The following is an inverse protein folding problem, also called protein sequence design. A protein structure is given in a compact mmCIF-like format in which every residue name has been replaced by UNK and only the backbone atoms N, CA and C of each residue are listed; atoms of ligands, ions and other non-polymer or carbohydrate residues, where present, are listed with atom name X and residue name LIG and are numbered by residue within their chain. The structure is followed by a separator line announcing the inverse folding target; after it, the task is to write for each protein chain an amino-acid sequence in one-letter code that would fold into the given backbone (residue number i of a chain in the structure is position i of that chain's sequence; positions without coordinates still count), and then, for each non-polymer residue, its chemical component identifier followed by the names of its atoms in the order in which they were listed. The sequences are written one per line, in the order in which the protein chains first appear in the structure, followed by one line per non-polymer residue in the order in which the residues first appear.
data_IF_663560019573
#
_entry.id   IF_663560019573
#
_cell.length_a   1.000
_cell.length_b   1.000
_cell.length_c   1.000
_cell.angle_alpha   90.00
_cell.angle_beta   90.00
_cell.angle_gamma   90.00
#
_symmetry.space_group_name_H-M   'P 1'
#
loop_
_entity.id
_entity.type
_entity.pdbx_description
1 polymer ?
#
# COMPACT_ATOMS: atom_id res chain seq x y z
N UNK A 1 -29.31 -22.26 22.33
CA UNK A 1 -28.34 -21.08 22.55
C UNK A 1 -26.98 -22.01 21.81
N UNK A 2 -27.15 -21.15 20.14
CA UNK A 2 -26.04 -21.71 19.12
C UNK A 2 -24.63 -21.40 19.54
N UNK A 3 -24.15 -22.08 19.82
CA UNK A 3 -22.51 -21.49 20.14
C UNK A 3 -21.98 -21.11 18.58
N UNK A 4 -21.65 -19.90 18.78
CA UNK A 4 -21.04 -19.02 17.48
C UNK A 4 -19.64 -19.96 17.12
N UNK A 5 -19.18 -20.26 16.20
CA UNK A 5 -18.00 -21.42 15.97
C UNK A 5 -16.85 -19.90 16.09
N UNK A 6 -16.05 -20.09 16.85
CA UNK A 6 -15.15 -19.10 17.42
C UNK A 6 -14.43 -18.90 15.86
N UNK A 7 -14.15 -17.56 15.57
CA UNK A 7 -13.44 -17.33 14.18
C UNK A 7 -11.95 -17.61 14.44
N UNK A 8 -11.63 -18.29 13.37
CA UNK A 8 -10.55 -18.69 13.55
C UNK A 8 -9.45 -17.79 14.26
N UNK A 9 -8.44 -18.56 15.28
CA UNK A 9 -7.32 -17.36 15.99
C UNK A 9 -6.78 -16.38 14.67
N UNK A 10 -6.30 -15.20 14.72
CA UNK A 10 -5.58 -14.58 14.05
C UNK A 10 -4.42 -15.48 13.84
N UNK A 11 -3.60 -15.23 12.55
CA UNK A 11 -2.68 -15.85 11.98
C UNK A 11 -1.51 -15.31 12.82
N UNK A 12 -0.79 -15.83 13.82
CA UNK A 12 0.31 -15.14 13.64
C UNK A 12 1.78 -14.84 12.77
N UNK A 13 2.56 -13.98 13.23
CA UNK A 13 3.70 -14.19 11.94
C UNK A 13 3.93 -15.39 11.66
N UNK A 14 4.55 -16.10 12.79
CA UNK A 14 4.99 -17.62 12.90
C UNK A 14 4.21 -18.66 11.80
N UNK A 15 2.84 -18.26 11.72
CA UNK A 15 2.26 -19.08 10.61
C UNK A 15 2.08 -18.72 9.47
N UNK A 16 3.06 -17.54 9.05
CA UNK A 16 3.08 -17.47 7.47
C UNK A 16 4.55 -18.11 7.46
N UNK A 17 4.73 -18.14 5.83
CA UNK A 17 5.91 -18.59 5.23
C UNK A 17 7.00 -18.21 4.62
N UNK A 18 8.18 -18.45 5.82
CA UNK A 18 9.43 -17.79 5.67
C UNK A 18 9.96 -17.31 4.66
N UNK A 19 9.92 -17.42 3.33
CA UNK A 19 9.82 -16.56 2.07
C UNK A 19 9.15 -15.23 2.54
N UNK A 20 7.67 -15.26 2.93
CA UNK A 20 7.06 -13.91 3.24
C UNK A 20 7.65 -13.44 4.34
N UNK A 21 8.10 -13.75 5.25
CA UNK A 21 8.65 -13.01 6.51
C UNK A 21 9.61 -12.59 5.97
N UNK A 22 10.70 -13.10 5.13
CA UNK A 22 12.02 -12.85 4.87
C UNK A 22 11.82 -11.58 3.70
N UNK A 23 11.00 -11.13 3.22
CA UNK A 23 10.27 -10.31 2.46
C UNK A 23 9.97 -8.82 2.90
N UNK A 24 10.20 -7.68 2.56
CA UNK A 24 9.34 -6.32 2.66
C UNK A 24 7.57 -6.18 2.33
N UNK A 25 6.52 -6.51 2.93
CA UNK A 25 5.60 -6.30 2.34
C UNK A 25 5.16 -5.14 1.69
N UNK A 26 4.91 -4.94 0.44
CA UNK A 26 4.57 -3.60 -0.01
C UNK A 26 3.06 -3.40 -0.57
N UNK A 27 2.62 -2.13 0.06
CA UNK A 27 0.63 -1.88 -0.14
C UNK A 27 0.65 -0.81 -1.41
N UNK A 28 0.11 -1.04 -2.13
CA UNK A 28 -0.27 -0.12 -3.33
C UNK A 28 -1.97 0.07 -3.57
N UNK A 29 -2.36 0.96 -4.24
CA UNK A 29 -3.13 1.50 -4.84
C UNK A 29 -4.07 3.15 -5.13
N UNK A 30 -5.16 3.35 -5.29
CA UNK A 30 -5.12 4.81 -4.64
C UNK A 30 -4.71 5.21 -3.89
N UNK A 31 -5.25 6.30 -3.93
CA UNK A 31 -5.42 7.34 -2.14
C UNK A 31 -6.78 6.76 -1.68
N UNK A 32 -6.84 6.55 -0.54
CA UNK A 32 -7.92 6.48 0.09
C UNK A 32 -8.41 4.64 0.04
N UNK A 33 -7.94 4.04 -0.18
CA UNK A 33 -7.58 2.46 -0.08
C UNK A 33 -7.14 2.50 0.73
N UNK A 34 -6.91 2.76 2.06
CA UNK A 34 -5.89 2.43 3.51
C UNK A 34 -4.93 2.23 3.84
N UNK A 35 -4.44 2.36 2.94
CA UNK A 35 -2.83 1.80 2.80
C UNK A 35 -1.88 2.03 4.15
N UNK A 36 -2.12 3.23 5.01
CA UNK A 36 -1.20 3.58 5.98
C UNK A 36 -2.09 2.96 7.44
N UNK A 37 -3.17 3.00 7.31
CA UNK A 37 -4.19 2.23 8.52
C UNK A 37 -4.35 0.78 8.50
N UNK A 38 -4.18 0.17 7.17
CA UNK A 38 -4.04 -1.50 7.47
C UNK A 38 -2.92 -1.93 7.00
N UNK A 39 -1.97 -0.99 6.76
CA UNK A 39 -0.44 -1.35 6.89
C UNK A 39 0.23 -1.57 8.42
N UNK A 40 -0.15 -0.21 9.04
CA UNK A 40 -0.17 -0.10 10.46
C UNK A 40 -0.51 -1.36 11.24
N UNK A 41 -2.24 -2.34 10.88
CA UNK A 41 -2.65 -2.81 11.62
C UNK A 41 -2.04 -4.38 11.31
N UNK A 42 -1.14 -4.45 10.41
CA UNK A 42 -0.77 -5.34 9.53
C UNK A 42 0.21 -5.83 9.99
N UNK A 43 1.68 -4.65 9.75
CA UNK A 43 2.44 -4.75 10.69
C UNK A 43 2.82 -5.36 12.52
N UNK A 44 1.89 -5.02 12.89
CA UNK A 44 1.30 -4.59 14.83
C UNK A 44 1.18 -6.72 14.89
N UNK A 45 0.33 -7.32 13.90
CA UNK A 45 0.00 -8.30 13.71
C UNK A 45 1.29 -9.56 13.11
N UNK A 46 2.29 -8.88 12.16
CA UNK A 46 3.26 -9.71 11.92
C UNK A 46 4.65 -9.14 12.87
N UNK A 47 4.26 -8.39 14.23
CA UNK A 47 5.35 -7.94 14.64
C UNK A 47 6.36 -7.41 13.59
N UNK A 48 6.41 -6.71 12.50
CA UNK A 48 7.07 -6.20 11.42
C UNK A 48 7.13 -4.69 11.80
N UNK A 49 8.13 -3.88 11.61
CA UNK A 49 8.40 -2.05 11.67
C UNK A 49 7.37 -2.30 10.43
N UNK A 50 6.81 -0.58 10.61
CA UNK A 50 5.99 -0.08 9.65
C UNK A 50 6.40 1.05 8.84
N UNK A 51 6.09 1.60 7.64
CA UNK A 51 6.53 2.84 6.89
C UNK A 51 5.50 3.06 6.36
N UNK A 52 5.24 4.32 5.46
CA UNK A 52 4.95 4.87 4.98
C UNK A 52 6.08 6.08 4.38
N UNK A 53 5.90 5.64 3.01
CA UNK A 53 7.13 6.49 1.95
C UNK A 53 6.65 7.60 1.83
N UNK A 54 5.61 8.07 2.04
CA UNK A 54 5.01 9.39 2.13
C UNK A 54 5.48 10.37 2.97
N UNK A 55 5.22 9.57 4.63
CA UNK A 55 5.85 10.31 5.46
C UNK A 55 7.74 10.25 5.97
N UNK A 56 8.04 9.14 4.84
CA UNK A 56 9.51 9.18 4.74
C UNK A 56 10.49 9.92 3.87
N UNK A 57 9.56 10.67 2.80
CA UNK A 57 10.35 11.66 1.75
C UNK A 57 9.76 12.64 2.19
N UNK A 58 9.37 13.05 3.22
CA UNK A 58 9.14 14.50 4.03
C UNK A 58 9.96 14.69 4.89
N UNK A 59 10.47 13.37 5.40
CA UNK A 59 11.61 13.36 6.51
C UNK A 59 12.70 13.27 6.19
N UNK A 60 12.74 12.93 4.83
CA UNK A 60 14.36 12.81 4.26
C UNK A 60 14.27 14.42 3.66
N UNK A 61 13.47 15.23 2.95
CA UNK A 61 13.39 15.99 2.28
C UNK A 61 13.64 17.22 3.50
N UNK A 62 13.32 17.42 4.59
CA UNK A 62 12.68 18.39 5.95
C UNK A 62 11.73 19.27 4.71
N UNK A 63 10.91 18.86 4.42
CA UNK A 63 9.85 19.71 3.90
C UNK A 63 8.50 18.88 3.86
N UNK A 64 7.67 19.24 2.94
CA UNK A 64 6.53 19.00 2.59
C UNK A 64 6.35 18.08 1.33
N UNK A 65 5.74 17.00 1.20
CA UNK A 65 5.47 16.73 -0.32
C UNK A 65 5.36 18.12 -1.35
N UNK A 66 4.10 18.70 -1.28
CA UNK A 66 3.53 19.94 -1.56
C UNK A 66 4.95 20.77 -1.75
N UNK A 67 5.69 21.40 -0.41
CA UNK A 67 6.99 22.03 -0.96
C UNK A 67 7.82 21.37 -1.75
N UNK A 68 8.25 20.15 -1.94
CA UNK A 68 8.78 19.40 -2.68
C UNK A 68 8.32 19.82 -4.11
N UNK A 69 6.66 19.50 -4.78
CA UNK A 69 6.60 19.66 -5.93
C UNK A 69 6.60 21.39 -6.16
N UNK A 70 6.69 22.12 -5.64
CA UNK A 70 6.17 23.37 -5.93
C UNK A 70 7.73 24.24 -6.13
N UNK A 71 9.01 23.58 -5.81
CA UNK A 71 10.00 23.58 -5.50
C UNK A 71 10.77 23.31 -6.43
N UNK A 72 10.64 22.00 -6.62
CA UNK A 72 11.81 21.39 -7.42
C UNK A 72 10.90 20.37 -8.54
N UNK A 73 9.98 20.52 -8.55
CA UNK A 73 8.98 19.49 -9.66
C UNK A 73 8.60 17.80 -9.17
N UNK A 74 7.81 17.29 -10.24
CA UNK A 74 7.26 16.18 -9.86
C UNK A 74 8.41 15.21 -10.32
N UNK A 75 9.45 15.62 -11.46
CA UNK A 75 10.24 14.75 -12.15
C UNK A 75 11.71 14.92 -10.57
N UNK A 76 11.83 15.48 -9.58
CA UNK A 76 12.67 15.46 -8.14
C UNK A 76 11.48 14.65 -7.27
N UNK A 77 10.37 15.09 -6.73
CA UNK A 77 9.99 14.23 -5.98
C UNK A 77 10.08 12.57 -6.72
N UNK A 78 9.24 11.99 -7.43
CA UNK A 78 9.72 10.58 -8.03
C UNK A 78 10.91 10.26 -8.07
N UNK A 79 12.14 10.94 -8.49
CA UNK A 79 13.49 10.48 -7.83
C UNK A 79 13.72 10.02 -6.28
N UNK A 80 13.09 11.20 -5.89
CA UNK A 80 13.20 11.21 -4.51
C UNK A 80 12.62 9.64 -3.52
N UNK A 81 10.93 9.32 -4.35
CA UNK A 81 10.58 8.67 -3.83
C UNK A 81 11.00 7.55 -3.72
N UNK A 82 11.62 7.18 -5.21
CA UNK A 82 12.21 5.76 -5.65
C UNK A 82 13.67 5.77 -5.06
N UNK A 83 14.41 6.68 -4.57
CA UNK A 83 15.51 6.18 -3.55
C UNK A 83 15.13 6.08 -1.86
N UNK A 84 14.01 6.80 -1.61
CA UNK A 84 13.72 6.11 -0.21
C UNK A 84 12.76 4.41 -0.21
N UNK A 85 11.93 4.74 -0.97
CA UNK A 85 12.06 3.22 -1.68
C UNK A 85 12.27 2.05 -1.39
N UNK A 86 13.50 2.50 -2.32
CA UNK A 86 15.00 1.65 -2.34
C UNK A 86 15.59 1.12 -1.13
N UNK A 87 15.89 2.21 -0.42
CA UNK A 87 16.68 2.03 1.06
C UNK A 87 15.66 1.29 2.46
N UNK A 88 14.30 1.77 1.82
CA UNK A 88 13.56 1.28 3.01
C UNK A 88 13.44 -0.64 2.78
N UNK A 89 13.42 -1.05 1.06
CA UNK A 89 13.25 -1.87 0.82
C UNK A 89 14.84 -3.25 1.21
N UNK A 90 15.79 -2.60 1.35
CA UNK A 90 17.20 -3.36 1.39
C UNK A 90 17.27 -3.62 2.81
N UNK A 91 16.50 -2.59 3.80
CA UNK A 91 17.06 -3.01 5.41
C UNK A 91 16.00 -4.41 5.58
N UNK A 92 15.86 -4.63 6.68
CA UNK A 92 15.25 -5.37 7.55
C UNK A 92 13.67 -5.55 6.80
N UNK A 93 12.73 -6.53 6.96
CA UNK A 93 12.09 -6.83 6.32
C UNK A 93 11.02 -5.76 7.28
N UNK A 94 9.82 -5.47 6.37
CA UNK A 94 8.94 -4.23 7.11
C UNK A 94 7.57 -4.53 5.93
N UNK A 95 6.48 -3.88 6.73
CA UNK A 95 5.42 -3.46 6.14
C UNK A 95 5.98 -2.00 5.41
N UNK A 96 5.40 -1.56 4.20
CA UNK A 96 5.38 -0.53 3.59
C UNK A 96 3.81 -0.11 2.92
N UNK A 97 3.69 1.11 3.14
CA UNK A 97 2.02 1.82 2.76
C UNK A 97 3.21 2.67 1.77
N UNK A 98 2.76 2.95 0.29
CA UNK A 98 3.49 3.58 -0.65
C UNK A 98 2.32 4.67 -1.02
N UNK A 99 3.18 5.62 -1.76
CA UNK A 99 2.16 7.02 -2.09
C UNK A 99 1.81 6.42 -3.55
N UNK A 100 0.34 6.95 -3.97
CA UNK A 100 0.07 6.17 -5.01
C UNK A 100 0.24 6.26 -6.66
N UNK A 101 1.58 7.11 -6.70
CA UNK A 101 2.08 6.97 -7.66
C UNK A 101 3.48 6.38 -8.00
N UNK A 102 3.80 5.87 -6.72
CA UNK A 102 5.19 5.14 -6.98
C UNK A 102 5.12 3.60 -7.36
N UNK A 103 3.62 2.67 -7.79
CA UNK A 103 4.13 1.88 -8.33
C UNK A 103 3.22 2.24 -9.94
N UNK A 104 3.60 3.34 -10.35
CA UNK A 104 3.34 3.62 -11.84
C UNK A 104 5.05 3.80 -12.66
N UNK A 105 5.75 4.26 -11.56
CA UNK A 105 7.16 4.37 -11.61
C UNK A 105 7.67 2.31 -12.02
N UNK A 106 8.32 2.58 -13.34
CA UNK A 106 8.91 1.28 -13.61
C UNK A 106 9.68 0.85 -12.88
N UNK A 107 10.85 1.22 -12.60
CA UNK A 107 11.98 0.83 -11.75
C UNK A 107 11.16 0.71 -10.57
N UNK A 108 10.60 1.47 -9.81
CA UNK A 108 10.26 1.30 -8.33
C UNK A 108 9.42 0.21 -8.29
N UNK A 109 8.56 -0.32 -9.73
CA UNK A 109 7.86 -1.50 -9.67
C UNK A 109 8.70 -3.23 -9.88
N UNK A 110 9.29 -2.95 -10.78
CA UNK A 110 10.23 -3.89 -11.09
C UNK A 110 11.38 -4.31 -9.20
N UNK A 111 11.47 -3.01 -8.95
CA UNK A 111 12.27 -3.65 -7.23
C UNK A 111 11.12 -3.88 -6.96
N UNK A 112 10.13 -3.51 -6.22
CA UNK A 112 9.14 -4.05 -5.68
C UNK A 112 8.80 -5.42 -5.79
N UNK A 113 8.48 -6.02 -7.00
CA UNK A 113 8.55 -7.61 -7.73
C UNK A 113 9.53 -8.42 -7.36
N UNK A 114 11.22 -7.81 -7.55
CA UNK A 114 12.21 -8.69 -7.30
C UNK A 114 12.07 -9.04 -5.62
N UNK A 115 12.21 -8.10 -4.90
CA UNK A 115 12.41 -8.32 -3.36
C UNK A 115 11.39 -7.99 -2.78
N UNK A 116 10.33 -7.46 -3.06
CA UNK A 116 8.97 -7.71 -2.11
C UNK A 116 8.03 -8.15 -2.23
N UNK A 117 6.66 -8.41 -1.34
CA UNK A 117 5.83 -8.66 -1.67
C UNK A 117 4.63 -6.99 -1.78
N UNK A 118 4.19 -7.02 -3.16
CA UNK A 118 2.94 -6.36 -3.49
C UNK A 118 1.61 -6.76 -3.23
N UNK A 119 1.00 -5.64 -2.70
CA UNK A 119 -0.28 -5.95 -2.43
C UNK A 119 -0.97 -4.88 -2.99
N UNK A 120 -2.00 -5.13 -3.82
CA UNK A 120 -3.02 -4.20 -4.47
C UNK A 120 -4.31 -4.23 -3.39
N UNK A 121 -4.58 -3.31 -2.26
CA UNK A 121 -5.57 -2.71 -1.94
C UNK A 121 -6.57 -2.08 -2.68
N UNK A 122 -7.55 -3.17 -3.18
CA UNK A 122 -8.47 -2.35 -4.75
C UNK A 122 -9.54 -1.94 -3.71
N UNK A 123 -9.87 -0.47 -3.84
CA UNK A 123 -11.61 -0.22 -3.41
C UNK A 123 -12.21 0.70 -4.63
N UNK A 124 -13.71 -0.07 -4.37
CA UNK A 124 -14.33 1.07 -5.69
C UNK A 124 -14.21 2.55 -5.37
N UNK A 125 -14.77 3.38 -6.36
CA UNK A 125 -14.70 4.47 -6.31
C UNK A 125 -15.67 4.93 -5.33
N UNK A 126 -17.08 4.70 -5.34
CA UNK A 126 -18.11 5.24 -4.24
C UNK A 126 -16.74 4.88 -2.67
N UNK A 127 -16.25 3.86 -2.73
CA UNK A 127 -15.63 3.68 -1.18
C UNK A 127 -14.87 5.02 -0.79
N UNK A 128 -13.49 5.17 -2.36
CA UNK A 128 -12.53 6.07 -2.03
C UNK A 128 -13.07 7.36 -2.34
N UNK A 129 -14.13 7.71 -2.65
CA UNK A 129 -14.59 9.38 -2.38
C UNK A 129 -15.14 8.90 -1.23
N UNK A 130 -15.74 8.58 -0.27
CA UNK A 130 -16.26 8.26 1.06
C UNK A 130 -15.04 8.76 1.75
N UNK A 131 -13.94 7.91 1.66
CA UNK A 131 -12.78 7.90 2.56
C UNK A 131 -12.15 9.08 2.12
N UNK A 132 -11.61 9.72 0.94
CA UNK A 132 -11.20 10.99 0.68
C UNK A 132 -11.73 12.38 0.76
N UNK A 133 -13.06 12.31 0.90
CA UNK A 133 -13.59 13.41 1.62
C UNK A 133 -14.11 13.95 3.09
N UNK A 134 -13.18 12.82 3.61
CA UNK A 134 -13.30 12.67 5.60
C UNK A 134 -11.99 13.21 5.41
N UNK A 135 -10.68 13.59 4.55
CA UNK A 135 -9.39 14.11 5.01
C UNK A 135 -9.60 15.57 4.20
N UNK A 136 -8.72 16.65 4.65
CA UNK A 136 -8.42 18.05 4.68
C UNK A 136 -7.41 18.33 3.63
N UNK A 137 -6.53 17.61 3.13
CA UNK A 137 -5.87 17.68 2.45
C UNK A 137 -5.06 17.03 1.42
N UNK A 138 -6.05 17.25 0.27
CA UNK A 138 -5.60 16.59 -1.11
C UNK A 138 -5.45 17.66 -2.33
N UNK A 139 -4.06 17.73 -2.48
CA UNK A 139 -3.92 18.78 -3.40
C UNK A 139 -4.27 18.48 -5.33
N UNK A 140 -4.58 17.07 -5.75
CA UNK A 140 -4.85 16.86 -6.72
C UNK A 140 -6.32 16.96 -6.93
N UNK A 141 -7.08 16.92 -6.01
CA UNK A 141 -8.87 17.30 -5.48
C UNK A 141 -9.22 18.47 -5.46
N UNK A 142 -8.32 19.50 -5.34
CA UNK A 142 -8.96 20.49 -5.34
C UNK A 142 -9.11 21.40 -6.17
N UNK A 143 -10.65 21.34 -6.72
CA UNK A 143 -11.03 22.58 -7.37
C UNK A 143 -11.75 21.57 -7.90
N UNK A 144 -11.86 20.18 -8.21
CA UNK A 144 -12.46 19.41 -9.02
C UNK A 144 -13.19 18.14 -8.52
N UNK A 145 -14.22 17.54 -9.11
CA UNK A 145 -15.09 16.35 -8.31
C UNK A 145 -14.57 15.29 -7.95
N UNK A 146 -14.44 14.69 -6.78
CA UNK A 146 -13.42 13.95 -6.23
C UNK A 146 -13.36 12.25 -6.57
N UNK A 147 -15.12 12.14 -7.49
CA UNK A 147 -15.38 11.19 -8.01
C UNK A 147 -14.89 10.81 -9.71
N UNK A 148 -14.88 11.89 -10.19
CA UNK A 148 -14.33 12.26 -11.53
C UNK A 148 -13.07 12.08 -11.57
N UNK A 149 -12.13 12.70 -10.86
CA UNK A 149 -10.33 12.68 -10.40
C UNK A 149 -10.34 11.06 -10.07
N UNK A 150 -10.84 10.70 -9.47
CA UNK A 150 -10.45 9.31 -8.89
C UNK A 150 -10.93 8.19 -10.28
N UNK A 151 -12.13 8.21 -10.63
CA UNK A 151 -12.57 7.32 -12.16
C UNK A 151 -10.86 7.41 -13.28
N UNK A 152 -10.66 8.65 -13.26
CA UNK A 152 -9.88 8.86 -13.98
C UNK A 152 -8.28 8.10 -13.54
N UNK A 153 -7.71 8.57 -12.79
CA UNK A 153 -6.84 7.78 -11.55
C UNK A 153 -7.15 6.76 -11.79
N UNK A 154 -8.31 5.81 -11.58
CA UNK A 154 -8.41 4.51 -11.39
C UNK A 154 -8.50 3.42 -13.02
N UNK A 155 -8.82 4.54 -14.09
CA UNK A 155 -8.52 4.26 -15.70
C UNK A 155 -7.05 3.56 -15.92
N UNK A 156 -6.33 4.94 -15.18
CA UNK A 156 -4.73 4.38 -15.58
C UNK A 156 -4.01 3.50 -14.65
N UNK A 157 -4.46 3.60 -13.69
CA UNK A 157 -3.58 3.08 -13.12
C UNK A 157 -3.69 1.69 -11.98
N UNK A 158 -5.23 1.19 -12.15
CA UNK A 158 -5.79 0.11 -11.75
C UNK A 158 -5.17 -1.33 -13.08
N UNK A 159 -4.86 -0.81 -13.85
CA UNK A 159 -4.06 -2.42 -14.60
C UNK A 159 -2.50 -2.42 -14.60
N UNK A 160 -1.86 -1.20 -14.15
CA UNK A 160 -0.90 -1.07 -13.45
C UNK A 160 -0.61 -1.86 -11.82
N UNK A 161 -1.17 -1.61 -11.35
CA UNK A 161 -2.23 -2.01 -9.77
C UNK A 161 -2.17 -3.56 -9.72
N UNK A 162 -2.83 -4.06 -11.08
CA UNK A 162 -2.97 -5.46 -11.01
C UNK A 162 -1.67 -6.24 -10.95
N UNK A 163 -0.66 -5.63 -11.74
CA UNK A 163 0.46 -6.35 -11.64
C UNK A 163 1.32 -6.72 -10.06
N UNK A 164 0.21 -6.55 -8.63
CA UNK A 164 0.81 -6.85 -7.72
C UNK A 164 0.75 -8.17 -7.25
N UNK A 165 1.16 -8.89 -6.54
CA UNK A 165 1.60 -10.13 -6.18
C UNK A 165 0.34 -10.54 -5.89
N UNK A 166 -0.41 -9.59 -4.74
CA UNK A 166 -1.85 -10.19 -4.55
C UNK A 166 -2.99 -9.28 -4.58
N UNK A 167 -3.95 -8.96 -4.41
CA UNK A 167 -4.89 -8.41 -4.78
C UNK A 167 -6.24 -8.55 -3.51
N UNK A 168 -6.65 -7.57 -2.76
CA UNK A 168 -7.08 -7.64 -2.04
C UNK A 168 -7.87 -6.63 -1.82
N UNK A 169 -9.69 -6.89 -1.73
CA UNK A 169 -10.62 -6.14 -1.67
C UNK A 169 -10.61 -4.97 -0.49
N UNK A 170 -10.66 -4.26 -0.58
CA UNK A 170 -10.35 -2.69 0.68
C UNK A 170 -11.86 -2.05 0.61
N UNK A 171 -12.64 -2.94 1.17
CA UNK A 171 -14.25 -2.33 0.62
C UNK A 171 -14.34 -1.63 2.02
N UNK A 172 -15.98 -0.74 2.42
CA UNK A 172 -16.37 -0.32 2.98
C UNK A 172 -16.71 -0.84 4.48
N UNK A 173 -15.92 -2.10 5.04
CA UNK A 173 -15.78 -2.69 5.79
C UNK A 173 -15.02 -2.60 7.09
N UNK A 174 -14.99 -2.69 8.41
CA UNK A 174 -14.31 -2.76 9.60
C UNK A 174 -12.67 -3.22 8.72
N UNK A 175 -11.50 -2.53 8.74
CA UNK A 175 -10.35 -2.17 8.87
C UNK A 175 -10.15 -4.12 9.03
N UNK A 176 -10.44 -5.08 10.32
CA UNK A 176 -9.40 -6.17 10.33
C UNK A 176 -10.49 -7.28 9.59
N UNK A 177 -10.98 -6.75 8.67
CA UNK A 177 -11.77 -7.76 7.51
C UNK A 177 -10.25 -7.61 6.33
N UNK A 178 -10.11 -6.51 6.23
CA UNK A 178 -8.87 -6.89 5.16
C UNK A 178 -7.97 -6.95 5.46
N UNK A 179 -7.25 -6.60 6.54
CA UNK A 179 -5.79 -7.29 7.29
C UNK A 179 -6.13 -8.96 7.51
N UNK A 180 -7.50 -9.51 7.81
CA UNK A 180 -7.15 -10.83 7.87
C UNK A 180 -7.26 -11.37 6.64
N UNK A 181 -8.30 -10.61 5.55
CA UNK A 181 -8.02 -11.30 3.86
C UNK A 181 -6.48 -11.52 3.24
N UNK A 182 -5.73 -10.30 3.65
CA UNK A 182 -4.18 -10.25 3.55
C UNK A 182 -3.15 -11.42 4.09
N UNK A 183 -3.43 -11.37 5.88
CA UNK A 183 -2.74 -12.22 6.44
C UNK A 183 -3.22 -13.75 5.52
N UNK A 184 -4.68 -14.41 5.57
CA UNK A 184 -5.15 -15.42 4.69
C UNK A 184 -4.73 -15.31 2.98
N UNK A 185 -4.21 -14.52 2.46
CA UNK A 185 -3.38 -14.56 1.63
C UNK A 185 -2.03 -14.70 1.21
N UNK A 186 -1.19 -14.16 2.44
CA UNK A 186 0.08 -13.98 2.68
C UNK A 186 0.18 -15.60 3.25
N UNK A 187 -0.71 -16.02 3.55
CA UNK A 187 -0.55 -17.97 4.32
C UNK A 187 0.10 -19.04 3.10
N UNK A 188 -1.01 -19.28 2.14
CA UNK A 188 -1.24 -19.08 0.60
C UNK A 188 -0.10 -18.91 0.20
N UNK A 189 0.57 -17.83 -0.50
CA UNK A 189 1.22 -17.64 -1.05
C UNK A 189 2.71 -18.49 -1.39
N UNK A 190 3.18 -18.32 -2.29
CA UNK A 190 4.42 -19.24 -3.00
C UNK A 190 5.16 -18.57 -3.76
N UNK A 191 6.27 -18.45 -3.87
CA UNK A 191 7.47 -17.92 -4.65
C UNK A 191 6.92 -18.41 -5.82
N UNK A 192 6.75 -17.70 -6.76
CA UNK A 192 6.42 -18.09 -8.78
C UNK A 192 8.16 -18.45 -8.52
N UNK A 193 8.05 -19.61 -9.45
CA UNK A 193 9.76 -19.77 -9.71
C UNK A 193 9.59 -19.04 -11.01
N UNK A 194 10.29 -18.01 -11.37
CA UNK A 194 10.81 -17.96 -12.64
C UNK A 194 11.76 -18.52 -13.14
N UNK A 195 11.37 -18.86 -14.45
CA UNK A 195 11.97 -20.17 -14.74
C UNK A 195 12.59 -19.11 -15.92
#
# INVERSE_FOLDING_TARGET
MSRNPKSPLPLSADALPASVRARPIVLVGLMGSGKSTIGRRLAQRLDMPFADADDEIERAAGMTISDIFARFGEAHFRDGERRVIERLMTGRPLVLATGGGAFMNDETRALIQRNGLSIWLDADIPTLVDRVARRSHRPLLKDRDPAEVLRELAAVRNPIYAEAHIRVSSAANPHDHTVRAILEALSKWTPQCKD
#
